data_IF_536679199925
#
_entry.id   IF_536679199925
#
_cell.length_a   1.000
_cell.length_b   1.000
_cell.length_c   1.000
_cell.angle_alpha   90.00
_cell.angle_beta   90.00
_cell.angle_gamma   90.00
#
_symmetry.space_group_name_H-M   'P 1'
#
loop_
_entity.id
_entity.type
_entity.pdbx_description
1 polymer ?
#
# COMPACT_ATOMS: atom_id res chain seq x y z
N UNK A 1 7.64 -13.46 2.36
CA UNK A 1 8.31 -12.18 1.35
C UNK A 1 7.47 -12.75 -0.04
N UNK A 2 6.28 -12.53 -0.16
CA UNK A 2 5.78 -12.59 -1.55
C UNK A 2 6.55 -11.92 -2.84
N UNK A 3 6.97 -12.92 -3.78
CA UNK A 3 7.75 -11.99 -4.80
C UNK A 3 6.97 -11.36 -5.77
N UNK A 4 5.52 -11.75 -5.98
CA UNK A 4 4.51 -11.07 -6.59
C UNK A 4 3.82 -9.78 -5.97
N UNK A 5 4.16 -9.30 -4.64
CA UNK A 5 3.55 -8.19 -3.97
C UNK A 5 4.80 -6.95 -3.83
N UNK A 6 4.52 -6.47 -4.39
CA UNK A 6 5.97 -5.00 -4.58
C UNK A 6 5.73 -3.84 -3.90
N UNK A 7 4.94 -4.09 -2.70
CA UNK A 7 4.43 -3.37 -1.44
C UNK A 7 5.43 -4.16 -0.44
N UNK A 8 6.36 -3.72 0.25
CA UNK A 8 6.89 -4.46 0.80
C UNK A 8 6.10 -3.82 2.22
N UNK A 9 6.46 -5.16 2.88
CA UNK A 9 5.71 -5.42 4.13
C UNK A 9 5.76 -4.08 5.19
N UNK A 10 4.97 -3.13 5.48
CA UNK A 10 4.89 -1.73 5.90
C UNK A 10 4.85 -0.60 4.92
N UNK A 11 4.54 -0.68 3.64
CA UNK A 11 4.88 0.21 2.38
C UNK A 11 3.97 1.87 2.92
N UNK A 12 2.88 1.13 3.28
CA UNK A 12 1.73 2.03 4.25
C UNK A 12 1.13 1.61 5.05
N UNK A 13 0.43 1.98 6.17
CA UNK A 13 -0.64 1.26 7.44
C UNK A 13 -1.96 1.13 7.18
N UNK A 14 -2.21 2.60 5.89
CA UNK A 14 -3.25 2.79 5.50
C UNK A 14 -4.32 2.00 4.82
N UNK A 15 -3.41 1.04 4.14
CA UNK A 15 -3.58 -0.25 3.35
C UNK A 15 -3.61 -1.37 3.48
N UNK A 16 -4.97 -2.31 2.73
CA UNK A 16 -4.33 -3.71 2.97
C UNK A 16 -3.76 -4.52 2.37
N UNK A 17 -3.20 -5.30 2.57
CA UNK A 17 -2.49 -6.00 1.38
C UNK A 17 -2.80 -6.40 0.36
N UNK A 18 -1.87 -6.37 -0.59
CA UNK A 18 -2.37 -6.68 -1.99
C UNK A 18 -3.12 -5.24 -2.35
N UNK A 19 -2.75 -4.15 -2.12
CA UNK A 19 -3.42 -3.13 -2.58
C UNK A 19 -2.85 -2.74 -4.14
N UNK A 20 -4.01 -2.94 -5.25
CA UNK A 20 -3.54 -2.77 -6.45
C UNK A 20 -2.71 -1.14 -7.06
N UNK A 21 -2.94 -0.33 -6.72
CA UNK A 21 -2.21 1.10 -6.17
C UNK A 21 -1.39 1.30 -5.93
N UNK A 22 -1.25 0.83 -4.70
CA UNK A 22 0.24 0.02 -4.09
C UNK A 22 0.94 -0.90 -4.32
N UNK A 23 0.27 -1.48 -5.54
CA UNK A 23 1.37 -2.62 -6.18
C UNK A 23 1.90 -2.15 -6.86
N UNK A 24 1.58 -1.29 -8.21
CA UNK A 24 2.41 -0.23 -9.14
C UNK A 24 3.01 0.73 -8.83
N UNK A 25 3.01 1.13 -7.21
CA UNK A 25 3.74 2.46 -6.79
C UNK A 25 2.91 2.53 -5.50
N UNK A 26 3.21 2.95 -4.19
CA UNK A 26 2.85 3.07 -2.43
C UNK A 26 2.17 4.49 -2.90
N UNK A 27 1.27 4.98 -3.49
CA UNK A 27 0.99 6.85 -3.43
C UNK A 27 0.40 7.30 -2.30
N UNK A 28 0.56 6.62 -0.63
CA UNK A 28 0.05 6.75 0.25
C UNK A 28 1.18 7.68 0.52
N UNK A 29 1.16 9.37 0.88
CA UNK A 29 1.60 10.41 1.35
C UNK A 29 2.22 9.77 2.60
N UNK A 30 2.38 8.83 3.50
CA UNK A 30 2.22 9.04 5.25
C UNK A 30 1.32 8.98 5.97
N UNK A 31 -0.21 8.30 5.09
CA UNK A 31 -1.24 8.11 5.45
C UNK A 31 -0.99 7.31 6.42
N UNK A 32 -1.27 7.47 7.95
CA UNK A 32 -1.28 6.52 8.95
C UNK A 32 -2.83 5.56 9.32
N UNK A 33 -4.10 5.80 9.23
CA UNK A 33 -5.11 4.88 9.18
C UNK A 33 -6.04 4.33 8.08
N UNK A 34 -6.35 5.59 7.16
CA UNK A 34 -6.56 4.99 6.04
C UNK A 34 -7.09 6.42 5.17
N UNK A 35 -5.90 5.96 3.57
CA UNK A 35 -5.98 6.84 2.78
C UNK A 35 -7.07 7.25 1.89
N UNK A 36 -7.69 8.07 1.69
CA UNK A 36 -8.37 8.63 0.30
C UNK A 36 -8.29 8.01 -1.06
N UNK A 37 -6.84 8.13 -1.40
CA UNK A 37 -6.41 7.46 -2.71
C UNK A 37 -6.67 6.39 -3.03
N UNK A 38 -6.59 5.05 -2.44
CA UNK A 38 -6.70 3.89 -2.56
C UNK A 38 -8.31 3.12 -1.65
N UNK A 39 -8.82 4.03 -1.88
CA UNK A 39 -10.38 3.72 -1.46
C UNK A 39 -10.98 3.00 -2.68
#
# INVERSE_FOLDING_TARGET
MDPNCSCPTGCCSCCPGGCARCAQGCVCKGASDKCSCCA
#
